data_IF_079365296216
#
_entry.id   IF_079365296216
#
_cell.length_a   1.000
_cell.length_b   1.000
_cell.length_c   1.000
_cell.angle_alpha   90.00
_cell.angle_beta   90.00
_cell.angle_gamma   90.00
#
_symmetry.space_group_name_H-M   'P 1'
#
loop_
_entity.id
_entity.type
_entity.pdbx_description
1 polymer ?
#
# COMPACT_ATOMS: atom_id res chain seq x y z
N UNK A 1 31.97 -14.77 -15.05
CA UNK A 1 32.00 -13.93 -13.49
C UNK A 1 31.15 -12.78 -13.63
N UNK A 2 30.76 -12.39 -15.13
CA UNK A 2 30.31 -11.08 -15.19
C UNK A 2 28.46 -11.10 -14.72
N UNK A 3 28.05 -12.39 -15.27
CA UNK A 3 26.71 -12.75 -15.05
C UNK A 3 25.69 -12.32 -13.34
N UNK A 4 27.17 -12.61 -12.13
CA UNK A 4 26.62 -12.72 -11.20
C UNK A 4 26.63 -11.24 -10.53
N UNK A 5 26.80 -10.56 -10.60
CA UNK A 5 27.73 -8.61 -10.39
C UNK A 5 26.19 -8.07 -10.80
N UNK A 6 25.67 -8.05 -12.33
CA UNK A 6 24.64 -7.64 -12.40
C UNK A 6 23.41 -8.04 -12.03
N UNK A 7 22.74 -9.77 -11.80
CA UNK A 7 21.79 -9.80 -11.13
C UNK A 7 21.99 -9.51 -9.58
N UNK A 8 23.08 -9.17 -8.78
CA UNK A 8 23.49 -8.89 -6.98
C UNK A 8 23.00 -7.33 -7.42
N UNK A 9 23.58 -6.70 -8.17
CA UNK A 9 23.15 -5.23 -8.02
C UNK A 9 21.50 -5.50 -8.53
N UNK A 10 20.85 -5.78 -9.53
CA UNK A 10 19.44 -5.71 -9.99
C UNK A 10 18.54 -6.06 -8.75
N UNK A 11 19.29 -7.27 -7.89
CA UNK A 11 18.33 -7.49 -6.77
C UNK A 11 18.38 -6.69 -5.44
N UNK A 12 19.68 -6.05 -5.51
CA UNK A 12 19.77 -5.14 -4.30
C UNK A 12 18.83 -3.62 -4.80
N UNK A 13 19.07 -3.22 -6.25
CA UNK A 13 18.17 -2.31 -6.56
C UNK A 13 16.69 -2.36 -6.56
N UNK A 14 16.03 -3.60 -6.52
CA UNK A 14 14.44 -4.07 -6.65
C UNK A 14 14.10 -4.15 -5.13
N UNK A 15 15.26 -4.65 -4.23
CA UNK A 15 14.91 -4.57 -2.66
C UNK A 15 14.97 -3.01 -1.82
N UNK A 16 15.31 -2.38 -2.56
CA UNK A 16 15.64 -0.89 -2.34
C UNK A 16 13.97 -0.08 -2.92
N UNK A 17 13.45 -0.37 -4.41
CA UNK A 17 12.13 0.29 -4.49
C UNK A 17 11.24 -0.34 -3.93
N UNK A 18 11.36 -1.88 -2.95
CA UNK A 18 10.16 -2.34 -2.46
C UNK A 18 10.14 -1.74 -1.19
N UNK A 19 11.19 -1.16 -0.43
CA UNK A 19 11.28 -1.07 0.96
C UNK A 19 10.46 0.81 0.71
N UNK A 20 10.61 1.27 -0.19
CA UNK A 20 10.12 2.71 -0.59
C UNK A 20 8.83 2.72 -0.49
N UNK A 21 8.35 1.16 -1.24
CA UNK A 21 6.63 1.10 -1.84
C UNK A 21 6.12 0.67 -0.41
N UNK A 22 6.74 0.01 0.64
CA UNK A 22 6.06 0.02 1.51
C UNK A 22 6.14 1.09 2.83
N UNK A 23 7.01 1.99 2.56
CA UNK A 23 6.94 3.01 3.56
C UNK A 23 6.20 4.17 2.98
N UNK A 24 5.90 4.52 1.52
CA UNK A 24 5.17 5.57 0.82
C UNK A 24 3.48 4.69 1.03
N UNK A 25 3.13 3.56 0.88
CA UNK A 25 2.38 2.87 1.40
C UNK A 25 1.77 3.43 2.81
N UNK A 26 2.77 3.37 3.51
CA UNK A 26 2.14 3.40 5.02
C UNK A 26 1.80 4.98 5.36
N UNK A 27 2.80 5.81 4.67
CA UNK A 27 2.40 7.25 4.56
C UNK A 27 1.12 7.85 3.85
N UNK A 28 0.53 7.08 2.89
CA UNK A 28 -0.79 7.26 2.35
C UNK A 28 -1.49 6.65 2.54
N UNK A 29 -1.81 5.66 4.07
CA UNK A 29 -2.59 4.99 4.66
C UNK A 29 -2.90 5.94 6.22
N UNK A 30 -1.56 6.53 6.55
CA UNK A 30 -2.15 7.86 7.61
C UNK A 30 -2.41 8.84 7.16
N UNK A 31 -2.27 9.37 5.90
CA UNK A 31 -2.37 10.57 5.34
C UNK A 31 -4.13 10.39 4.86
N UNK A 32 -4.74 9.09 4.63
CA UNK A 32 -6.09 9.31 4.38
C UNK A 32 -6.96 8.61 5.45
N UNK A 33 -6.36 8.58 6.37
CA UNK A 33 -6.38 9.03 8.05
C UNK A 33 -7.27 10.16 8.03
N UNK A 34 -5.90 10.97 8.02
CA UNK A 34 -6.21 12.29 7.99
C UNK A 34 -7.17 13.60 7.54
N UNK A 35 -7.47 12.75 6.15
CA UNK A 35 -8.49 13.10 5.39
C UNK A 35 -9.48 13.05 5.76
N UNK A 36 -10.23 11.52 6.08
CA UNK A 36 -11.16 11.07 7.08
C UNK A 36 -11.58 11.72 7.91
N UNK A 37 -10.97 11.99 8.78
CA UNK A 37 -10.99 12.93 10.17
C UNK A 37 -11.74 13.86 9.75
N UNK A 38 -11.04 14.33 8.28
CA UNK A 38 -11.56 16.18 8.00
C UNK A 38 -12.76 15.86 7.53
N UNK A 39 -13.36 14.88 7.36
CA UNK A 39 -14.26 14.59 6.89
C UNK A 39 -14.53 14.52 5.09
N UNK A 40 -13.15 14.61 4.62
CA UNK A 40 -12.66 14.84 3.14
C UNK A 40 -13.18 13.70 2.30
N UNK A 41 -14.13 13.42 1.39
CA UNK A 41 -14.78 12.37 0.87
C UNK A 41 -13.73 12.28 0.03
N UNK A 42 -12.57 12.90 -0.42
CA UNK A 42 -11.22 12.39 -1.27
C UNK A 42 -10.71 11.51 -0.41
N UNK A 43 -10.37 11.17 0.76
CA UNK A 43 -10.14 10.65 1.74
C UNK A 43 -9.92 8.96 1.19
N UNK A 44 -11.16 8.13 0.86
CA UNK A 44 -11.50 6.48 0.26
C UNK A 44 -10.32 6.86 -0.57
N UNK A 45 -9.98 7.18 -1.87
CA UNK A 45 -8.64 7.57 -2.82
C UNK A 45 -7.31 7.04 -2.15
N UNK A 46 -7.37 8.24 -1.70
CA UNK A 46 -5.71 8.13 -1.26
C UNK A 46 -5.56 7.03 0.31
N UNK A 47 -6.77 6.23 1.15
CA UNK A 47 -6.36 5.12 1.65
C UNK A 47 -6.68 4.03 1.01
N UNK A 48 -7.10 3.45 0.04
CA UNK A 48 -7.07 2.70 -0.95
C UNK A 48 -5.83 2.65 -1.71
N UNK A 49 -5.40 3.83 -2.05
CA UNK A 49 -4.25 3.82 -2.93
C UNK A 49 -3.21 3.48 -1.87
N UNK A 50 -3.17 3.91 -0.81
CA UNK A 50 -1.96 3.14 0.38
C UNK A 50 -2.18 2.42 1.08
N UNK A 51 -3.51 1.25 0.83
CA UNK A 51 -3.75 0.13 1.70
C UNK A 51 -3.37 -1.18 0.21
N UNK A 52 -3.42 -0.50 -1.00
CA UNK A 52 -2.55 -1.28 -2.40
C UNK A 52 -1.52 -1.17 -2.39
N UNK A 53 -0.95 -0.32 -1.80
CA UNK A 53 0.40 -0.67 -2.04
C UNK A 53 1.23 -1.29 -0.69
N UNK A 54 0.81 -0.97 0.60
CA UNK A 54 1.25 -1.87 1.92
C UNK A 54 0.65 -3.49 1.54
N UNK A 55 -0.71 -3.77 0.53
CA UNK A 55 -0.38 -5.23 0.38
C UNK A 55 -0.10 -5.34 -0.41
N UNK A 56 0.39 -5.03 -1.85
CA UNK A 56 1.36 -5.54 -2.58
C UNK A 56 3.28 -5.48 -2.33
N UNK A 57 3.67 -4.78 -1.38
CA UNK A 57 4.64 -4.90 -0.29
C UNK A 57 4.51 -6.63 0.83
N UNK A 58 3.11 -6.50 1.10
CA UNK A 58 3.16 -7.70 1.92
C UNK A 58 2.90 -8.53 1.41
N UNK A 59 3.00 -9.15 0.09
CA UNK A 59 3.05 -10.19 -0.49
C UNK A 59 4.11 -10.14 -1.23
N UNK A 60 4.98 -9.46 -0.79
CA UNK A 60 6.59 -9.39 -1.31
C UNK A 60 7.67 -9.85 -0.72
N UNK A 61 6.84 -9.74 0.60
CA UNK A 61 7.61 -9.75 2.15
C UNK A 61 7.13 -11.26 2.88
N UNK A 62 6.04 -11.89 1.98
CA UNK A 62 5.28 -13.28 2.58
C UNK A 62 4.57 -12.78 4.01
N UNK A 63 3.95 -11.71 3.83
CA UNK A 63 3.29 -11.11 5.11
C UNK A 63 1.72 -11.24 4.79
N UNK A 64 1.17 -12.21 4.34
CA UNK A 64 0.04 -12.60 4.11
C UNK A 64 -1.12 -12.11 4.98
N UNK A 65 -1.29 -12.25 6.27
CA UNK A 65 -2.03 -11.71 7.14
C UNK A 65 -2.28 -9.81 7.33
N UNK A 66 -1.11 -9.56 6.86
CA UNK A 66 -1.16 -7.66 6.42
C UNK A 66 -1.50 -7.94 5.36
N UNK A 67 -0.91 -8.34 4.26
CA UNK A 67 -1.89 -8.11 2.89
C UNK A 67 -3.36 -8.39 3.08
N UNK A 68 -3.79 -9.61 3.56
CA UNK A 68 -5.23 -9.69 3.51
C UNK A 68 -5.89 -8.71 4.26
N UNK A 69 -5.63 -8.50 5.38
CA UNK A 69 -5.90 -7.15 5.79
C UNK A 69 -6.35 -5.55 5.08
N UNK A 70 -5.11 -5.33 4.56
CA UNK A 70 -5.11 -4.25 3.47
C UNK A 70 -6.54 -4.39 2.37
N UNK A 71 -6.23 -5.64 1.87
CA UNK A 71 -7.61 -5.67 1.01
C UNK A 71 -8.93 -5.77 1.63
N UNK A 72 -8.96 -6.14 2.78
CA UNK A 72 -10.56 -6.24 3.33
C UNK A 72 -10.86 -5.05 3.48
N UNK A 73 -9.76 -3.94 4.38
CA UNK A 73 -9.93 -2.52 4.49
C UNK A 73 -10.28 -1.40 3.09
N UNK A 74 -9.37 -1.94 2.01
CA UNK A 74 -9.61 -1.49 0.88
C UNK A 74 -10.64 -1.81 0.45
N UNK A 75 -11.74 -2.93 0.34
CA UNK A 75 -13.05 -3.21 0.02
C UNK A 75 -13.82 -2.38 1.40
N UNK A 76 -13.84 -2.13 2.15
CA UNK A 76 -14.60 -1.36 3.35
C UNK A 76 -14.58 0.02 2.73
N UNK A 77 -13.32 0.40 2.24
CA UNK A 77 -13.49 1.57 2.38
C UNK A 77 -14.16 2.21 0.85
N UNK A 78 -14.20 1.39 -0.63
CA UNK A 78 -15.26 1.63 -1.12
C UNK A 78 -16.77 1.14 -0.46
N UNK A 79 -16.77 -0.04 0.69
CA UNK A 79 -18.20 0.02 0.45
C UNK A 79 -18.97 1.61 1.75
N UNK A 80 -17.71 2.26 2.36
CA UNK A 80 -17.99 3.33 3.01
C UNK A 80 -18.22 4.59 2.52
N UNK A 81 -17.42 4.42 0.78
CA UNK A 81 -17.85 6.27 0.28
C UNK A 81 -19.27 5.74 -0.90
N UNK A 82 -19.57 4.78 -0.92
CA UNK A 82 -20.89 3.90 -1.30
C UNK A 82 -22.11 4.67 -0.44
N UNK A 83 -22.06 4.37 0.91
CA UNK A 83 -22.34 4.51 2.27
C UNK A 83 -22.84 5.98 2.13
N UNK A 84 -21.61 6.53 2.02
CA UNK A 84 -21.37 8.43 2.52
C UNK A 84 -22.48 9.13 1.24
N UNK A 85 -22.30 8.58 -0.07
CA UNK A 85 -23.19 9.09 -1.66
C UNK A 85 -24.34 8.52 -1.40
N UNK A 86 -24.75 7.56 -0.80
CA UNK A 86 -26.34 7.63 -0.57
C UNK A 86 -27.14 7.64 0.55
#
# INVERSE_FOLDING_TARGET
MTNNLYTSKGKFFSKITWKYIGWAGAALVIFGYYLNANELTSSWLVWFTGNLFVGLYSIYKKAYSTAAMSFIIMAMNIYGYLQWIS
#
